data_IF_059552332165
#
_entry.id   IF_059552332165
#
_cell.length_a   1.000
_cell.length_b   1.000
_cell.length_c   1.000
_cell.angle_alpha   90.00
_cell.angle_beta   90.00
_cell.angle_gamma   90.00
#
_symmetry.space_group_name_H-M   'P 1'
#
loop_
_entity.id
_entity.type
_entity.pdbx_description
1 polymer ?
#
# COMPACT_ATOMS: atom_id res chain seq x y z
N UNK A 1 -12.06 27.82 -23.82
CA UNK A 1 -10.84 26.59 -24.07
C UNK A 1 -9.75 26.47 -22.82
N UNK A 2 -10.96 25.93 -21.61
CA UNK A 2 -9.85 25.10 -20.22
C UNK A 2 -10.56 24.11 -19.62
N UNK A 3 -10.46 22.92 -20.42
CA UNK A 3 -11.09 22.07 -19.95
C UNK A 3 -9.98 20.72 -19.75
N UNK A 4 -8.37 21.05 -19.93
CA UNK A 4 -7.70 20.12 -20.23
C UNK A 4 -6.92 19.52 -18.92
N UNK A 5 -7.30 20.25 -17.86
CA UNK A 5 -6.65 20.24 -16.48
C UNK A 5 -7.41 19.59 -15.55
N UNK A 6 -8.42 19.83 -15.47
CA UNK A 6 -9.77 18.60 -14.90
C UNK A 6 -9.27 17.14 -15.34
N UNK A 7 -9.14 16.72 -16.47
CA UNK A 7 -9.37 14.79 -16.29
C UNK A 7 -8.06 14.66 -15.92
N UNK A 8 -7.06 15.12 -16.02
CA UNK A 8 -5.28 14.68 -15.17
C UNK A 8 -5.86 13.85 -13.49
N UNK A 9 -6.80 14.38 -12.73
CA UNK A 9 -6.67 14.03 -11.18
C UNK A 9 -8.06 13.11 -11.58
N UNK A 10 -8.92 12.35 -12.22
CA UNK A 10 -9.87 11.55 -12.21
C UNK A 10 -8.74 10.32 -12.55
N UNK A 11 -8.81 9.31 -11.67
CA UNK A 11 -8.53 8.24 -11.67
C UNK A 11 -9.12 7.48 -13.17
N UNK A 12 -8.48 6.09 -13.46
CA UNK A 12 -9.03 6.08 -14.53
C UNK A 12 -9.80 4.57 -14.61
N UNK A 13 -10.15 4.17 -13.29
CA UNK A 13 -11.27 2.96 -13.30
C UNK A 13 -12.28 3.86 -12.90
N UNK A 14 -13.49 3.41 -13.18
CA UNK A 14 -14.70 3.97 -13.21
C UNK A 14 -15.82 3.32 -12.25
N UNK A 15 -16.21 3.53 -11.17
CA UNK A 15 -16.73 2.46 -10.39
C UNK A 15 -18.06 2.37 -10.65
N UNK A 16 -18.62 1.31 -10.72
CA UNK A 16 -19.45 0.85 -10.69
C UNK A 16 -20.94 0.04 -9.72
N UNK A 17 -20.53 -0.08 -8.53
CA UNK A 17 -21.49 0.25 -7.64
C UNK A 17 -22.57 1.33 -7.32
N UNK A 18 -23.67 1.73 -6.73
CA UNK A 18 -23.70 2.27 -5.93
C UNK A 18 -23.14 3.60 -4.98
N UNK A 19 -22.30 2.72 -3.67
CA UNK A 19 -21.53 3.36 -3.37
C UNK A 19 -20.32 3.63 -3.89
N UNK A 20 -19.55 3.02 -4.75
CA UNK A 20 -18.71 3.37 -5.43
C UNK A 20 -18.96 4.60 -6.36
N UNK A 21 -20.08 5.00 -7.18
CA UNK A 21 -20.47 6.06 -7.50
C UNK A 21 -20.58 7.73 -6.41
N UNK A 22 -21.00 7.26 -5.50
CA UNK A 22 -21.57 7.89 -4.57
C UNK A 22 -19.98 8.37 -4.03
N UNK A 23 -19.27 7.41 -3.47
CA UNK A 23 -17.75 8.29 -3.26
C UNK A 23 -16.83 8.69 -4.25
N UNK A 24 -17.21 8.32 -5.24
CA UNK A 24 -16.53 8.84 -6.75
C UNK A 24 -16.61 10.52 -6.53
N UNK A 25 -17.83 10.74 -6.53
CA UNK A 25 -18.54 11.88 -6.35
C UNK A 25 -18.30 12.79 -5.44
N UNK A 26 -17.86 12.22 -4.35
CA UNK A 26 -17.49 13.08 -2.88
C UNK A 26 -16.33 12.78 -3.18
N UNK A 27 -15.12 12.43 -3.58
CA UNK A 27 -14.00 12.51 -4.12
C UNK A 27 -13.79 13.62 -4.80
N UNK A 28 -14.49 14.25 -6.09
CA UNK A 28 -14.49 15.42 -6.71
C UNK A 28 -15.38 16.38 -5.80
N UNK A 29 -16.50 17.04 -4.94
CA UNK A 29 -16.72 17.65 -4.55
C UNK A 29 -15.92 17.90 -3.51
N UNK A 30 -16.02 16.95 -2.04
CA UNK A 30 -15.57 17.16 -0.60
C UNK A 30 -14.73 15.77 -0.36
N UNK A 31 -13.28 16.22 -0.76
CA UNK A 31 -12.51 14.61 -0.77
C UNK A 31 -12.08 14.52 0.89
N UNK A 32 -12.46 15.64 1.70
CA UNK A 32 -11.89 15.23 3.03
C UNK A 32 -13.15 14.35 4.43
N UNK A 33 -14.62 14.03 3.35
CA UNK A 33 -15.82 13.43 4.13
C UNK A 33 -15.52 12.04 3.29
N UNK A 34 -14.71 11.56 2.16
CA UNK A 34 -14.80 9.95 1.65
C UNK A 34 -14.62 9.28 2.61
N UNK A 35 -12.96 9.18 3.25
CA UNK A 35 -12.95 8.56 4.62
C UNK A 35 -14.09 7.79 5.55
N UNK A 36 -14.97 9.11 6.34
CA UNK A 36 -15.93 8.84 6.95
C UNK A 36 -17.25 8.38 6.36
N UNK A 37 -17.36 8.31 4.94
CA UNK A 37 -18.63 8.25 4.53
C UNK A 37 -18.14 6.55 3.85
N UNK A 38 -16.90 6.56 3.82
CA UNK A 38 -16.68 4.33 3.34
C UNK A 38 -16.66 4.20 4.15
N UNK A 39 -16.23 4.44 5.59
CA UNK A 39 -16.78 3.61 6.40
C UNK A 39 -18.37 3.43 7.30
N UNK A 40 -18.62 4.34 6.86
CA UNK A 40 -20.31 3.97 6.74
C UNK A 40 -20.77 3.37 5.89
N UNK A 41 -20.56 3.12 4.18
CA UNK A 41 -20.59 2.35 3.73
C UNK A 41 -20.60 0.69 3.83
N UNK A 42 -19.11 0.21 4.25
CA UNK A 42 -18.60 -0.61 4.85
C UNK A 42 -19.29 -1.06 6.15
N UNK A 43 -19.86 -0.34 6.69
CA UNK A 43 -20.87 -0.80 8.41
C UNK A 43 -22.09 -1.39 7.72
N UNK A 44 -22.58 -0.66 6.64
CA UNK A 44 -24.04 -1.18 5.82
C UNK A 44 -23.59 -2.37 5.51
N UNK A 45 -22.50 -2.40 4.34
CA UNK A 45 -22.21 -3.56 3.70
C UNK A 45 -21.88 -5.00 4.48
N UNK A 46 -21.69 -4.70 6.06
CA UNK A 46 -21.06 -5.67 6.71
C UNK A 46 -22.51 -6.05 7.42
N UNK A 47 -23.64 -5.19 8.06
CA UNK A 47 -24.65 -5.38 8.49
C UNK A 47 -25.82 -6.42 7.58
N UNK A 48 -25.58 -5.91 6.01
CA UNK A 48 -26.25 -7.01 4.96
C UNK A 48 -25.66 -8.27 4.68
N UNK A 49 -24.35 -8.25 4.95
CA UNK A 49 -23.58 -10.06 4.84
C UNK A 49 -24.17 -10.12 6.21
N UNK A 50 -24.09 -10.26 7.49
CA UNK A 50 -24.44 -11.07 8.83
C UNK A 50 -25.82 -10.95 8.57
N UNK A 51 -26.57 -9.98 7.82
CA UNK A 51 -27.83 -10.64 7.86
C UNK A 51 -28.25 -11.76 6.73
N UNK A 52 -27.34 -11.92 6.19
CA UNK A 52 -27.81 -12.96 4.95
C UNK A 52 -27.43 -14.09 5.43
N UNK A 53 -25.95 -14.37 5.99
CA UNK A 53 -25.85 -15.54 6.84
C UNK A 53 -26.94 -15.92 7.54
N UNK A 54 -27.33 -14.90 8.24
CA UNK A 54 -28.56 -15.37 9.68
C UNK A 54 -30.01 -15.74 9.07
N UNK A 55 -30.03 -15.91 7.53
CA UNK A 55 -31.21 -16.04 6.60
C UNK A 55 -31.28 -17.78 6.90
N UNK A 56 -31.89 -18.36 7.44
CA UNK A 56 -32.44 -19.61 7.46
C UNK A 56 -33.04 -20.51 6.15
N UNK A 57 -32.46 -20.70 5.10
CA UNK A 57 -33.14 -20.97 3.67
C UNK A 57 -34.46 -21.89 4.25
N UNK A 58 -35.46 -21.00 3.81
CA UNK A 58 -36.79 -21.77 3.62
C UNK A 58 -37.18 -22.99 3.00
N UNK A 59 -37.85 -23.43 3.83
CA UNK A 59 -38.47 -24.71 3.43
C UNK A 59 -39.49 -25.15 2.00
N UNK A 60 -38.18 -24.93 0.93
CA UNK A 60 -39.11 -24.53 -0.23
C UNK A 60 -38.43 -25.51 -1.43
N UNK A 61 -39.64 -26.03 -2.14
CA UNK A 61 -39.79 -26.57 -3.76
C UNK A 61 -38.42 -26.78 -4.66
N UNK A 62 -37.80 -27.63 -4.72
CA UNK A 62 -36.51 -28.28 -5.28
C UNK A 62 -36.36 -26.68 -6.38
N UNK A 63 -37.20 -26.09 -7.00
CA UNK A 63 -37.25 -24.97 -8.56
C UNK A 63 -36.96 -23.45 -7.67
N UNK A 64 -37.82 -23.19 -6.37
CA UNK A 64 -37.26 -22.44 -5.56
C UNK A 64 -35.97 -21.89 -4.41
N UNK A 65 -35.50 -23.72 -4.38
CA UNK A 65 -34.13 -23.44 -3.60
C UNK A 65 -33.36 -22.91 -4.94
N UNK A 66 -33.43 -23.18 -6.12
CA UNK A 66 -31.86 -22.77 -6.69
C UNK A 66 -32.06 -21.52 -7.23
N UNK A 67 -34.04 -20.59 -7.37
CA UNK A 67 -33.96 -19.60 -7.05
C UNK A 67 -33.19 -18.54 -6.28
N UNK A 68 -33.50 -18.97 -5.17
CA UNK A 68 -32.94 -18.51 -3.70
C UNK A 68 -31.33 -18.06 -3.75
N UNK A 69 -30.69 -19.66 -3.83
CA UNK A 69 -29.16 -19.73 -4.09
C UNK A 69 -29.22 -19.22 -5.22
N UNK A 70 -29.29 -18.61 -6.54
CA UNK A 70 -28.77 -17.89 -7.10
C UNK A 70 -29.16 -16.36 -7.12
N UNK A 71 -29.87 -15.95 -6.41
CA UNK A 71 -30.17 -14.36 -5.59
C UNK A 71 -29.18 -14.38 -4.54
N UNK A 72 -29.07 -15.17 -3.95
CA UNK A 72 -27.96 -15.21 -2.42
C UNK A 72 -26.28 -15.22 -3.04
N UNK A 73 -26.33 -16.06 -4.45
CA UNK A 73 -24.97 -15.46 -5.06
C UNK A 73 -24.24 -14.91 -5.64
N UNK A 74 -25.74 -13.73 -6.39
CA UNK A 74 -25.79 -12.49 -6.84
C UNK A 74 -25.69 -11.20 -5.83
N UNK A 75 -26.24 -11.31 -4.62
CA UNK A 75 -26.32 -10.54 -3.78
C UNK A 75 -24.72 -10.12 -3.11
N UNK A 76 -24.11 -11.37 -3.10
CA UNK A 76 -22.71 -11.79 -3.48
C UNK A 76 -21.75 -10.97 -3.67
N UNK A 77 -21.92 -11.22 -5.20
CA UNK A 77 -21.31 -10.76 -5.62
C UNK A 77 -21.42 -8.70 -6.04
N UNK A 78 -22.52 -8.38 -5.53
CA UNK A 78 -22.77 -7.61 -5.80
C UNK A 78 -22.02 -6.40 -4.54
N UNK A 79 -21.84 -7.47 -3.30
CA UNK A 79 -21.58 -6.47 -1.92
C UNK A 79 -19.93 -6.77 -2.47
N UNK A 80 -19.04 -8.11 -2.97
CA UNK A 80 -17.79 -8.07 -3.80
C UNK A 80 -17.59 -6.77 -4.46
N UNK A 81 -18.22 -6.48 -5.20
CA UNK A 81 -17.83 -5.87 -6.07
C UNK A 81 -18.21 -4.09 -5.64
N UNK A 82 -19.04 -3.88 -4.24
CA UNK A 82 -19.29 -2.56 -4.00
C UNK A 82 -17.99 -2.26 -3.10
N UNK A 83 -17.44 -3.46 -2.12
CA UNK A 83 -16.18 -3.39 -1.27
C UNK A 83 -15.32 -2.41 -2.17
N UNK A 84 -15.16 -3.77 -3.32
CA UNK A 84 -13.74 -3.42 -4.60
C UNK A 84 -14.00 -2.30 -4.71
N UNK A 85 -14.75 -1.39 -4.95
CA UNK A 85 -15.12 -0.18 -5.38
C UNK A 85 -14.84 0.94 -4.51
N UNK A 86 -15.33 0.36 -3.08
CA UNK A 86 -14.84 1.40 -1.65
C UNK A 86 -13.36 1.17 -1.96
N UNK A 87 -12.84 0.11 -1.50
CA UNK A 87 -11.25 0.24 -1.29
C UNK A 87 -11.05 0.85 -3.11
N UNK A 88 -10.79 0.68 -3.92
CA UNK A 88 -10.71 1.73 -4.92
C UNK A 88 -10.86 3.11 -4.54
N UNK A 89 -12.02 3.69 -4.41
CA UNK A 89 -11.84 5.12 -4.15
C UNK A 89 -11.17 5.62 -2.68
N UNK A 90 -11.03 4.99 -1.93
CA UNK A 90 -10.20 4.67 -0.77
C UNK A 90 -8.66 5.14 -1.48
N UNK A 91 -7.78 4.59 -1.80
CA UNK A 91 -6.48 4.70 -3.25
C UNK A 91 -6.59 5.89 -3.40
N UNK A 92 -7.78 6.24 -4.32
CA UNK A 92 -8.01 7.30 -5.21
C UNK A 92 -8.13 8.94 -4.45
N UNK A 93 -8.67 8.47 -2.89
CA UNK A 93 -8.13 9.44 -2.05
C UNK A 93 -6.74 9.73 -1.51
N UNK A 94 -5.80 8.75 -0.91
CA UNK A 94 -4.96 8.97 -0.99
C UNK A 94 -3.94 9.19 -1.94
N UNK A 95 -4.20 8.99 -3.35
CA UNK A 95 -3.71 10.50 -4.13
C UNK A 95 -3.82 11.76 -4.36
N UNK A 96 -5.13 11.61 -4.00
CA UNK A 96 -5.68 13.26 -4.06
C UNK A 96 -5.14 13.91 -2.92
N UNK A 97 -4.67 13.03 -1.71
CA UNK A 97 -4.03 13.49 -0.48
C UNK A 97 -2.59 13.81 -0.66
N UNK A 98 -1.85 12.95 -1.35
CA UNK A 98 -0.79 12.60 -1.51
C UNK A 98 -0.19 13.88 -2.97
N UNK A 99 -1.42 14.99 -3.11
CA UNK A 99 -1.25 15.47 -4.39
C UNK A 99 -0.81 15.02 -5.37
N UNK A 100 -0.97 13.40 -5.77
CA UNK A 100 -0.69 12.58 -7.15
C UNK A 100 -1.13 12.61 -8.07
N UNK A 101 -1.33 13.11 -9.16
CA UNK A 101 -1.89 12.38 -10.32
C UNK A 101 -2.08 11.50 -10.92
N UNK A 102 -3.52 10.64 -11.14
CA UNK A 102 -2.73 9.24 -11.31
C UNK A 102 -3.02 9.20 -13.35
N UNK A 103 -1.75 8.41 -13.97
CA UNK A 103 -1.77 8.10 -15.21
C UNK A 103 -3.22 8.01 -15.58
N UNK A 104 -3.24 8.87 -17.08
CA UNK A 104 -4.78 8.63 -17.73
C UNK A 104 -4.43 7.13 -18.37
N UNK A 105 -5.99 6.76 -18.68
CA UNK A 105 -6.44 5.61 -19.83
C UNK A 105 -5.29 5.64 -20.86
N UNK A 106 -4.78 4.59 -21.11
CA UNK A 106 -3.74 4.49 -22.21
C UNK A 106 -4.85 3.77 -23.48
N UNK A 107 -5.44 3.10 -22.91
CA UNK A 107 -6.32 1.66 -23.51
C UNK A 107 -6.73 2.58 -24.70
N UNK A 108 -6.81 3.60 -24.79
CA UNK A 108 -8.10 4.46 -26.07
C UNK A 108 -6.66 5.09 -26.88
N UNK A 109 -5.36 5.20 -26.30
CA UNK A 109 -4.31 6.00 -27.42
C UNK A 109 -4.26 5.52 -28.61
N UNK A 110 -4.03 6.13 -29.88
CA UNK A 110 -3.49 5.79 -31.17
C UNK A 110 -2.56 4.83 -31.02
N UNK A 111 -2.10 3.85 -32.44
CA UNK A 111 -1.09 3.27 -32.41
C UNK A 111 -0.05 3.98 -32.43
N UNK A 112 1.21 3.38 -31.93
CA UNK A 112 2.29 4.32 -31.60
C UNK A 112 2.81 5.82 -30.78
N UNK A 113 1.50 5.95 -30.71
CA UNK A 113 1.57 7.13 -29.75
C UNK A 113 2.45 7.50 -29.06
N UNK A 114 2.99 8.27 -28.74
CA UNK A 114 3.97 8.72 -27.46
C UNK A 114 3.13 9.52 -26.43
N UNK A 115 2.52 8.66 -25.29
CA UNK A 115 1.79 8.98 -24.36
C UNK A 115 1.76 9.58 -22.93
N UNK A 116 2.91 9.35 -22.84
CA UNK A 116 3.71 9.36 -21.52
C UNK A 116 3.93 11.50 -21.10
N UNK A 117 3.01 12.42 -22.05
CA UNK A 117 2.82 13.76 -21.41
C UNK A 117 2.20 13.79 -20.00
N UNK A 118 2.93 13.33 -19.27
CA UNK A 118 2.00 13.55 -17.81
C UNK A 118 2.89 13.23 -16.60
N UNK A 119 2.52 14.78 -15.86
CA UNK A 119 3.15 15.67 -15.06
C UNK A 119 4.56 15.22 -14.04
N UNK A 120 5.37 15.40 -14.40
CA UNK A 120 6.86 14.91 -13.78
C UNK A 120 6.66 14.83 -12.15
N UNK A 121 6.17 13.64 -11.19
CA UNK A 121 5.94 13.65 -10.09
C UNK A 121 6.75 12.83 -9.67
N UNK A 122 7.71 12.56 -10.21
CA UNK A 122 8.58 11.27 -9.29
C UNK A 122 9.25 11.34 -7.76
N UNK A 123 9.39 12.41 -7.73
CA UNK A 123 9.85 12.97 -6.35
C UNK A 123 8.54 12.90 -4.94
N UNK A 124 6.97 13.14 -5.43
CA UNK A 124 5.96 13.02 -4.96
C UNK A 124 6.06 11.20 -4.46
N UNK A 125 5.64 11.06 -5.55
CA UNK A 125 6.16 9.29 -5.65
C UNK A 125 7.13 8.72 -4.34
N UNK A 126 8.09 9.01 -4.69
CA UNK A 126 9.25 9.12 -3.71
C UNK A 126 8.86 9.03 -2.07
N UNK A 127 8.46 10.20 -2.07
CA UNK A 127 7.97 10.51 -0.75
C UNK A 127 7.18 9.60 -0.05
N UNK A 128 6.25 8.94 -1.08
CA UNK A 128 5.17 8.13 0.56
C UNK A 128 5.55 6.94 0.62
N UNK A 129 7.13 6.83 0.61
CA UNK A 129 7.86 5.87 1.24
C UNK A 129 9.11 6.10 1.55
N UNK A 130 9.31 5.00 3.04
CA UNK A 130 10.28 5.41 3.97
C UNK A 130 11.70 5.32 3.08
N UNK A 131 12.65 5.62 3.59
CA UNK A 131 14.12 5.80 3.20
C UNK A 131 14.49 4.49 2.78
N UNK A 132 14.58 3.39 3.68
CA UNK A 132 15.00 2.12 3.81
C UNK A 132 13.86 1.02 2.45
N UNK A 133 12.62 1.77 2.23
CA UNK A 133 11.34 0.73 1.03
C UNK A 133 12.08 1.51 0.34
N UNK A 134 12.26 2.61 -0.31
CA UNK A 134 12.94 3.55 -1.39
C UNK A 134 13.81 2.81 -1.77
N UNK A 135 15.05 2.15 -1.41
CA UNK A 135 16.48 1.91 -1.48
C UNK A 135 15.55 0.44 -2.42
N UNK A 136 15.06 -0.73 -1.71
CA UNK A 136 14.31 -1.84 -2.44
C UNK A 136 13.30 -1.11 -3.60
N UNK A 137 12.54 0.15 -3.54
CA UNK A 137 12.41 0.12 -4.71
C UNK A 137 12.75 0.66 -6.18
N UNK A 138 14.02 1.59 -6.15
CA UNK A 138 14.99 1.84 -6.71
C UNK A 138 15.68 0.84 -7.49
N UNK A 139 15.61 -0.44 -6.62
CA UNK A 139 16.29 -1.54 -6.72
C UNK A 139 15.40 -2.02 -7.95
N UNK A 140 14.34 -1.97 -7.49
CA UNK A 140 13.40 -2.70 -8.26
C UNK A 140 12.60 -2.06 -9.55
N UNK A 141 13.01 -1.04 -9.72
CA UNK A 141 12.66 0.44 -10.80
C UNK A 141 13.98 -0.31 -12.00
N UNK A 142 15.47 -0.83 -11.32
CA UNK A 142 16.51 -1.21 -11.92
C UNK A 142 16.32 -2.19 -12.77
N UNK A 143 15.70 -3.48 -11.83
CA UNK A 143 14.96 -4.34 -12.91
C UNK A 143 14.21 -4.46 -13.80
N UNK A 144 12.96 -3.73 -13.51
CA UNK A 144 11.90 -3.90 -14.20
C UNK A 144 12.47 -3.04 -15.72
N UNK A 145 13.05 -1.61 -15.39
CA UNK A 145 13.81 -0.88 -16.35
C UNK A 145 14.83 -1.08 -17.23
N UNK A 146 15.34 -2.24 -16.68
CA UNK A 146 16.41 -3.11 -17.41
C UNK A 146 18.11 -2.41 -17.42
N UNK A 147 18.08 -2.03 -15.83
CA UNK A 147 19.60 -1.54 -15.86
C UNK A 147 19.39 -0.14 -16.10
N UNK A 148 18.97 0.31 -16.98
CA UNK A 148 18.95 1.88 -17.39
C UNK A 148 18.53 3.16 -16.41
N UNK A 149 17.77 2.67 -15.33
CA UNK A 149 17.54 3.62 -14.26
C UNK A 149 18.14 4.53 -13.44
N UNK A 150 19.31 3.56 -12.77
CA UNK A 150 20.18 4.68 -12.49
C UNK A 150 21.22 4.87 -13.62
N UNK A 151 21.16 5.41 -14.47
CA UNK A 151 21.55 6.14 -15.54
C UNK A 151 21.45 7.39 -15.55
N UNK A 152 22.19 8.85 -14.93
CA UNK A 152 21.45 9.74 -14.63
C UNK A 152 21.24 10.58 -15.91
N UNK A 153 19.96 11.46 -15.85
CA UNK A 153 19.37 12.47 -16.85
C UNK A 153 19.97 12.51 -18.07
N UNK A 154 20.65 11.71 -18.70
CA UNK A 154 21.21 12.22 -20.31
C UNK A 154 20.21 10.99 -21.40
N UNK A 155 19.56 10.07 -21.09
CA UNK A 155 18.88 9.89 -21.80
C UNK A 155 17.28 9.92 -21.14
N UNK A 156 17.13 10.31 -20.54
CA UNK A 156 15.53 10.23 -20.12
C UNK A 156 14.42 10.45 -21.28
N UNK A 157 14.94 11.25 -21.92
CA UNK A 157 13.76 11.62 -23.61
C UNK A 157 13.84 10.75 -24.34
N UNK A 158 15.10 9.11 -23.85
CA UNK A 158 14.61 8.39 -25.29
C UNK A 158 13.91 7.93 -25.08
N UNK A 159 13.09 7.47 -26.06
CA UNK A 159 11.67 6.35 -26.06
C UNK A 159 11.74 5.15 -26.73
N UNK A 160 10.86 3.87 -25.66
CA UNK A 160 10.98 3.03 -26.29
C UNK A 160 9.85 2.20 -26.75
N UNK A 161 9.32 1.80 -27.66
CA UNK A 161 8.03 0.67 -28.06
C UNK A 161 7.82 -0.37 -27.59
N UNK A 162 6.89 -0.51 -26.60
CA UNK A 162 6.82 -1.59 -25.39
C UNK A 162 5.23 -1.62 -25.68
N UNK A 163 4.66 -3.01 -26.02
CA UNK A 163 3.44 -3.61 -25.84
C UNK A 163 2.55 -3.53 -24.58
N UNK A 164 1.27 -2.71 -25.08
CA UNK A 164 0.53 -2.57 -23.75
C UNK A 164 0.40 -3.94 -22.70
N UNK A 165 0.33 -4.83 -23.35
CA UNK A 165 0.14 -6.48 -22.68
C UNK A 165 1.29 -6.38 -21.67
N UNK A 166 3.03 -5.94 -22.34
CA UNK A 166 3.97 -5.73 -21.60
C UNK A 166 3.85 -4.95 -20.64
N UNK A 167 3.68 -3.99 -20.71
CA UNK A 167 3.40 -2.72 -19.99
C UNK A 167 2.14 -3.32 -18.60
N UNK A 168 0.94 -3.72 -18.92
CA UNK A 168 -0.17 -3.74 -18.26
C UNK A 168 0.50 -5.23 -17.11
N UNK A 169 1.61 -6.37 -17.37
CA UNK A 169 2.04 -6.99 -16.60
C UNK A 169 3.18 -6.23 -15.61
N UNK A 170 4.40 -5.42 -16.08
CA UNK A 170 4.85 -4.61 -15.32
C UNK A 170 4.54 -3.81 -14.27
N UNK A 171 3.12 -3.21 -14.51
CA UNK A 171 2.75 -2.48 -13.74
C UNK A 171 1.70 -3.30 -13.15
N UNK A 172 1.33 -4.49 -12.91
CA UNK A 172 0.59 -4.96 -11.92
C UNK A 172 1.16 -5.89 -11.30
N UNK A 173 2.86 -6.27 -11.65
CA UNK A 173 3.96 -7.23 -10.58
C UNK A 173 4.58 -5.83 -10.01
N UNK A 174 4.94 -4.39 -10.03
CA UNK A 174 5.17 -3.48 -9.42
C UNK A 174 3.82 -3.18 -8.61
N UNK A 175 2.72 -3.15 -8.77
CA UNK A 175 1.57 -2.82 -7.79
C UNK A 175 1.62 -4.20 -6.19
N UNK A 176 1.61 -5.19 -7.00
CA UNK A 176 2.51 -6.34 -6.45
C UNK A 176 3.38 -6.39 -5.42
N UNK A 177 4.71 -5.85 -6.30
CA UNK A 177 5.66 -4.94 -5.03
C UNK A 177 5.98 -4.23 -4.15
N UNK A 178 4.91 -3.00 -4.66
CA UNK A 178 4.47 -2.22 -3.88
C UNK A 178 3.86 -2.25 -2.77
N UNK A 179 3.02 -3.40 -2.83
CA UNK A 179 1.64 -3.57 -1.46
C UNK A 179 2.81 -4.52 -0.19
N UNK A 180 3.77 -5.55 -1.24
CA UNK A 180 4.75 -6.95 -0.11
C UNK A 180 5.70 -5.60 0.38
N UNK A 181 6.88 -4.53 -0.42
CA UNK A 181 7.24 -3.48 0.63
C UNK A 181 6.75 -2.75 1.43
N UNK A 182 5.70 -1.99 1.66
CA UNK A 182 4.67 -1.43 2.41
C UNK A 182 4.11 -2.20 3.45
N UNK A 183 3.80 -3.44 3.19
CA UNK A 183 3.61 -4.60 4.29
C UNK A 183 4.80 -4.82 5.66
N UNK A 184 5.87 -5.07 4.60
CA UNK A 184 7.19 -6.31 5.40
C UNK A 184 7.86 -4.53 6.16
N UNK A 185 7.72 -3.22 5.22
CA UNK A 185 8.11 -2.01 6.13
C UNK A 185 7.40 -1.65 7.56
N UNK A 186 6.28 -1.64 7.03
CA UNK A 186 5.13 -1.63 8.76
C UNK A 186 5.55 -2.71 10.06
N UNK A 187 6.04 -4.01 9.04
CA UNK A 187 6.04 -4.48 10.54
C UNK A 187 7.47 -4.25 10.80
N UNK A 188 7.91 -4.22 9.79
CA UNK A 188 9.67 -3.92 10.48
C UNK A 188 9.66 -2.79 11.38
N UNK A 189 9.14 -1.45 10.82
CA UNK A 189 8.95 -0.39 11.84
C UNK A 189 8.30 -0.67 13.25
N UNK A 190 7.36 -1.26 12.84
CA UNK A 190 6.89 -1.98 14.36
C UNK A 190 7.53 -2.80 15.43
N UNK A 191 8.58 -3.69 14.99
CA UNK A 191 9.57 -4.64 15.43
C UNK A 191 10.32 -3.26 16.05
N UNK A 192 11.19 -3.07 14.94
CA UNK A 192 11.95 -2.03 15.78
C UNK A 192 11.47 -1.18 16.39
N UNK A 193 10.46 -0.41 16.69
CA UNK A 193 9.96 0.52 17.46
C UNK A 193 9.18 -0.53 19.18
N UNK A 194 8.94 -1.75 19.16
CA UNK A 194 9.03 -2.69 19.66
C UNK A 194 10.04 -2.95 20.64
N UNK A 195 11.32 -3.38 19.92
CA UNK A 195 12.53 -3.90 20.25
C UNK A 195 13.20 -2.59 21.23
N UNK A 196 13.27 -1.50 20.16
CA UNK A 196 14.27 -0.24 21.36
C UNK A 196 12.89 0.04 22.93
N UNK A 197 11.60 0.39 22.58
CA UNK A 197 10.85 0.10 23.80
C UNK A 197 11.71 -0.95 24.94
N UNK A 198 11.17 -2.37 24.52
CA UNK A 198 12.22 -3.21 25.71
C UNK A 198 13.26 -2.46 25.70
N UNK A 199 14.46 -1.79 24.99
CA UNK A 199 15.94 -1.90 25.74
C UNK A 199 15.64 -1.04 26.68
N UNK A 200 14.68 0.29 26.07
CA UNK A 200 14.55 1.17 27.45
C UNK A 200 14.09 0.70 28.60
N UNK A 201 12.95 0.02 28.70
CA UNK A 201 12.43 -0.50 29.32
C UNK A 201 13.21 -1.16 30.61
N UNK A 202 14.57 -2.17 29.68
CA UNK A 202 15.59 -2.77 30.80
C UNK A 202 16.03 -1.76 31.29
N UNK A 203 16.89 -0.78 31.14
CA UNK A 203 17.32 0.59 31.13
C UNK A 203 17.27 0.97 32.36
N UNK A 204 15.99 1.62 32.24
CA UNK A 204 14.91 1.77 33.60
C UNK A 204 15.42 0.92 35.12
N UNK A 205 15.13 -0.41 34.93
CA UNK A 205 14.69 -1.52 35.36
C UNK A 205 15.85 -1.11 35.97
N UNK A 206 17.22 -1.65 35.53
CA UNK A 206 18.66 -0.92 36.14
C UNK A 206 18.92 0.34 36.35
N UNK A 207 18.62 1.07 35.85
CA UNK A 207 18.86 2.56 36.86
C UNK A 207 17.82 2.41 38.34
N UNK A 208 16.97 1.83 38.50
CA UNK A 208 16.43 1.43 39.59
C UNK A 208 16.42 0.53 40.52
N UNK A 209 17.30 -0.51 40.12
CA UNK A 209 18.05 -1.38 41.06
C UNK A 209 19.42 -0.73 41.59
N UNK A 210 19.93 -0.04 40.60
CA UNK A 210 21.00 0.74 41.44
C UNK A 210 21.65 1.57 42.46
N UNK A 211 20.17 2.31 42.24
CA UNK A 211 19.70 3.53 43.33
C UNK A 211 19.27 2.83 44.56
N UNK A 212 18.88 1.31 44.81
CA UNK A 212 18.42 0.51 45.82
C UNK A 212 19.42 0.52 47.13
N UNK A 213 20.98 0.79 46.78
CA UNK A 213 21.84 0.79 48.14
C UNK A 213 22.57 2.21 48.60
N UNK A 214 21.29 2.83 49.39
CA UNK A 214 22.09 4.04 49.95
C UNK A 214 21.42 3.34 51.30
N UNK A 215 22.90 2.57 52.42
CA UNK A 215 22.32 2.26 53.52
C UNK A 215 20.94 3.34 54.32
N UNK A 216 20.09 2.67 55.15
CA UNK A 216 19.76 3.45 56.16
C UNK A 216 20.79 3.86 57.47
N UNK A 217 20.63 5.18 57.23
CA UNK A 217 21.50 5.78 58.58
C UNK A 217 20.08 6.78 58.66
N UNK A 218 19.67 6.47 60.18
CA UNK A 218 18.31 7.12 60.95
C UNK A 218 19.49 8.47 61.78
N UNK A 219 19.00 9.46 61.25
CA UNK A 219 19.10 10.65 62.33
C UNK A 219 18.20 11.79 61.89
N UNK A 220 17.41 12.09 63.22
CA UNK A 220 16.42 13.18 63.57
C UNK A 220 16.77 14.61 63.18
N UNK A 221 15.57 15.76 63.03
CA UNK A 221 14.99 16.98 62.99
C UNK A 221 15.37 17.71 61.88
N UNK A 222 14.29 17.93 61.03
CA UNK A 222 13.23 18.71 61.32
C UNK A 222 13.22 20.19 60.89
N UNK A 223 12.73 21.05 59.45
CA UNK A 223 11.94 21.95 60.09
C UNK A 223 11.80 22.62 58.51
N UNK A 224 10.50 22.58 57.47
CA UNK A 224 9.89 23.99 56.95
C UNK A 224 10.43 23.93 55.71
N UNK A 225 9.53 23.99 54.68
CA UNK A 225 9.25 25.41 53.98
C UNK A 225 9.66 24.59 52.36
N UNK A 226 8.09 24.66 51.61
CA UNK A 226 7.78 25.11 50.39
C UNK A 226 8.86 25.24 49.65
N UNK A 227 8.75 24.72 48.17
CA UNK A 227 9.16 25.41 47.28
C UNK A 227 9.81 24.54 45.92
N UNK A 228 9.16 24.98 44.45
CA UNK A 228 9.22 24.25 43.59
C UNK A 228 10.62 24.55 42.82
N UNK A 229 10.71 24.02 41.53
CA UNK A 229 11.59 24.37 40.46
C UNK A 229 13.01 23.67 40.41
N UNK A 230 13.61 22.79 39.51
CA UNK A 230 14.61 23.15 38.09
C UNK A 230 16.11 22.61 38.49
N UNK A 231 16.54 22.03 37.69
CA UNK A 231 17.23 22.23 37.03
C UNK A 231 18.72 21.33 38.01
N UNK A 232 19.44 20.21 36.98
CA UNK A 232 21.04 20.52 36.86
C UNK A 232 21.47 19.19 36.27
N UNK A 233 21.39 19.24 34.35
CA UNK A 233 22.63 18.43 34.18
C UNK A 233 23.88 18.02 34.95
N UNK A 234 24.28 17.06 35.85
CA UNK A 234 25.48 16.56 35.97
C UNK A 234 26.14 15.73 35.40
N UNK A 235 26.72 15.68 34.38
CA UNK A 235 27.85 14.65 33.90
C UNK A 235 29.19 14.28 34.94
N UNK A 236 29.32 12.81 35.46
CA UNK A 236 30.49 12.61 35.64
C UNK A 236 31.52 12.14 34.62
N UNK A 237 32.25 12.67 34.43
CA UNK A 237 33.39 12.06 33.92
C UNK A 237 34.75 11.39 35.05
N UNK A 238 35.26 10.39 34.92
CA UNK A 238 35.77 9.60 35.41
C UNK A 238 36.08 8.52 34.86
N UNK A 239 37.10 7.91 34.57
CA UNK A 239 37.65 6.63 33.41
C UNK A 239 37.90 5.80 34.53
N UNK A 240 36.98 4.88 34.74
CA UNK A 240 36.93 3.40 35.53
C UNK A 240 36.98 2.01 34.30
N UNK A 241 37.90 1.50 34.12
CA UNK A 241 37.68 -0.26 33.24
C UNK A 241 36.59 -0.86 33.44
N UNK A 242 35.88 -1.35 32.52
CA UNK A 242 34.69 -2.10 32.65
C UNK A 242 34.19 -2.45 31.10
N UNK A 243 33.64 -4.28 31.41
CA UNK A 243 33.75 -5.06 30.36
C UNK A 243 33.39 -4.98 29.14
N UNK A 244 34.18 -5.19 28.17
CA UNK A 244 33.71 -5.50 26.91
C UNK A 244 32.49 -5.03 26.59
N UNK A 245 32.38 -4.02 25.70
CA UNK A 245 31.93 -3.28 24.47
C UNK A 245 31.22 -4.36 23.41
N UNK A 246 30.24 -4.85 23.82
CA UNK A 246 29.59 -5.40 22.59
C UNK A 246 29.85 -4.10 21.17
N UNK A 247 30.36 -4.58 19.88
CA UNK A 247 30.28 -4.10 18.90
C UNK A 247 28.85 -3.47 18.39
N UNK A 248 28.12 -2.37 18.94
CA UNK A 248 26.82 -2.31 18.41
C UNK A 248 27.35 -1.54 17.06
N UNK A 249 26.75 -2.46 16.08
CA UNK A 249 27.17 -2.53 14.66
C UNK A 249 26.53 -1.32 14.27
N UNK A 250 26.82 0.08 13.82
CA UNK A 250 26.22 0.38 13.27
C UNK A 250 25.61 -0.05 11.77
N UNK A 251 24.80 0.11 12.10
CA UNK A 251 24.05 -0.31 10.60
C UNK A 251 23.87 1.05 9.27
N UNK A 252 24.50 1.16 8.93
CA UNK A 252 24.16 2.00 7.06
C UNK A 252 23.52 1.12 6.37
N UNK A 253 22.51 1.78 5.78
CA UNK A 253 21.81 1.43 4.97
C UNK A 253 20.25 0.20 4.97
N UNK A 254 21.40 -0.84 4.77
CA UNK A 254 20.28 -2.19 4.59
C UNK A 254 19.82 -2.26 5.78
N UNK A 255 18.80 -1.82 6.67
CA UNK A 255 18.14 -2.65 7.73
C UNK A 255 16.82 -3.50 7.63
N UNK A 256 16.17 -3.02 6.50
CA UNK A 256 14.87 -3.65 5.78
C UNK A 256 15.68 -4.63 4.88
N UNK A 257 16.27 -4.04 4.23
CA UNK A 257 16.81 -5.14 3.33
C UNK A 257 17.48 -6.56 4.07
N UNK A 258 18.27 -6.59 4.88
CA UNK A 258 18.44 -7.17 5.39
C UNK A 258 17.94 -8.02 6.57
N UNK A 259 16.51 -7.51 6.58
CA UNK A 259 15.38 -7.53 7.64
C UNK A 259 14.66 -8.67 6.85
N UNK A 260 14.29 -8.28 4.89
CA UNK A 260 13.58 -9.03 4.19
C UNK A 260 14.83 -10.25 3.94
N UNK A 261 15.25 -10.71 3.61
CA UNK A 261 16.68 -11.57 3.33
C UNK A 261 16.94 -11.92 4.76
N UNK A 262 16.52 -11.76 6.13
CA UNK A 262 16.54 -12.93 6.71
C UNK A 262 15.41 -14.20 6.73
N UNK A 263 13.90 -13.47 6.10
CA UNK A 263 12.55 -14.44 5.85
C UNK A 263 13.04 -15.56 5.19
N UNK A 264 12.51 -16.91 5.83
CA UNK A 264 12.51 -18.10 5.20
C UNK A 264 11.42 -18.08 3.94
N UNK A 265 11.80 -19.16 3.18
CA UNK A 265 10.58 -18.84 2.04
C UNK A 265 8.99 -19.00 1.95
N UNK A 266 8.59 -19.57 3.49
CA UNK A 266 7.31 -19.72 3.77
C UNK A 266 6.94 -17.94 3.94
N UNK A 267 7.62 -17.84 4.72
CA UNK A 267 7.70 -16.24 5.75
C UNK A 267 7.28 -15.34 4.12
N UNK A 268 8.30 -15.68 3.49
CA UNK A 268 8.51 -14.82 1.92
C UNK A 268 7.19 -14.62 1.07
N UNK A 269 7.07 -16.16 1.12
CA UNK A 269 5.86 -16.31 0.05
C UNK A 269 4.43 -15.96 0.74
N UNK A 270 4.17 -15.56 2.20
CA UNK A 270 3.41 -14.95 2.94
C UNK A 270 3.14 -13.49 2.64
N UNK A 271 4.16 -12.89 2.74
CA UNK A 271 4.51 -11.33 2.64
C UNK A 271 3.74 -11.11 1.15
N UNK A 272 4.47 -11.54 0.00
CA UNK A 272 4.60 -11.47 -1.45
C UNK A 272 2.82 -11.81 -1.98
N UNK A 273 2.26 -12.60 -1.27
CA UNK A 273 1.19 -12.92 -1.93
C UNK A 273 -0.22 -11.68 -1.17
N UNK A 274 -0.84 -11.33 -1.98
CA UNK A 274 -2.28 -10.68 -1.70
C UNK A 274 -3.02 -11.47 -0.97
N UNK A 275 -3.46 -10.80 0.26
CA UNK A 275 -4.29 -11.22 1.66
C UNK A 275 -5.59 -11.28 1.06
N UNK A 276 -5.90 -10.87 0.45
CA UNK A 276 -8.01 -10.62 -0.28
C UNK A 276 -7.72 -10.98 -1.92
N UNK A 277 -8.43 -11.29 -2.31
CA UNK A 277 -9.42 -11.37 -3.56
C UNK A 277 -9.15 -10.47 -3.94
N UNK A 278 -9.95 -9.66 -3.65
CA UNK A 278 -10.29 -8.11 -3.90
C UNK A 278 -9.07 -7.03 -4.14
N UNK A 279 -8.16 -7.21 -3.29
CA UNK A 279 -6.97 -6.89 -3.46
C UNK A 279 -6.46 -7.24 -5.09
N UNK A 280 -6.61 -8.80 -5.18
CA UNK A 280 -6.39 -8.87 -6.63
C UNK A 280 -7.21 -8.52 -7.68
N UNK A 281 -7.99 -7.84 -7.32
CA UNK A 281 -9.16 -7.91 -8.42
C UNK A 281 -9.12 -6.01 -8.40
N UNK A 282 -8.70 -5.27 -7.77
CA UNK A 282 -8.40 -3.88 -7.75
C UNK A 282 -7.22 -3.91 -8.63
N UNK A 283 -6.27 -4.34 -8.25
CA UNK A 283 -5.36 -4.16 -9.09
C UNK A 283 -5.55 -4.50 -10.68
N UNK A 284 -6.17 -5.93 -10.64
CA UNK A 284 -6.10 -6.00 -12.31
C UNK A 284 -7.37 -5.39 -12.89
N UNK A 285 -8.54 -4.58 -12.48
CA UNK A 285 -9.27 -3.95 -12.74
C UNK A 285 -8.44 -2.30 -13.23
N UNK A 286 -7.71 -1.63 -12.19
CA UNK A 286 -7.12 -0.54 -12.53
C UNK A 286 -6.36 -1.03 -13.72
N UNK A 287 -5.56 -1.98 -13.66
CA UNK A 287 -4.37 -2.33 -14.82
C UNK A 287 -5.24 -2.57 -16.19
N UNK A 288 -6.46 -2.98 -16.33
CA UNK A 288 -7.40 -3.53 -17.42
C UNK A 288 -8.09 -1.80 -17.69
N UNK A 289 -8.37 -0.66 -16.28
CA UNK A 289 -8.54 0.65 -17.03
C UNK A 289 -7.57 1.30 -17.44
N UNK A 290 -6.16 1.13 -17.30
CA UNK A 290 -5.14 1.84 -17.49
C UNK A 290 -4.46 1.38 -19.00
N UNK A 291 -4.72 -0.36 -19.84
CA UNK A 291 -4.12 -0.67 -21.04
C UNK A 291 -4.91 -1.33 -21.41
N UNK A 292 -6.18 -1.54 -21.00
CA UNK A 292 -7.88 -2.11 -21.55
C UNK A 292 -7.35 -3.71 -21.63
N UNK A 293 -8.51 -4.25 -21.73
CA UNK A 293 -8.89 -5.96 -21.83
C UNK A 293 -7.85 -6.45 -23.06
N UNK A 294 -6.89 -7.32 -22.17
CA UNK A 294 -6.08 -8.44 -23.43
C UNK A 294 -7.34 -9.19 -24.05
N UNK A 295 -7.27 -8.97 -25.53
CA UNK A 295 -8.07 -9.61 -26.36
C UNK A 295 -7.51 -11.14 -26.58
N UNK A 296 -8.03 -12.01 -26.15
CA UNK A 296 -7.88 -13.43 -25.91
C UNK A 296 -8.63 -14.15 -26.94
N UNK A 297 -8.27 -14.81 -28.13
CA UNK A 297 -8.21 -15.66 -29.18
C UNK A 297 -8.20 -17.16 -28.52
N UNK A 298 -9.45 -17.65 -28.32
CA UNK A 298 -9.35 -19.41 -28.20
C UNK A 298 -8.72 -19.45 -29.95
N UNK A 299 -7.73 -20.61 -29.73
CA UNK A 299 -7.24 -20.84 -31.05
C UNK A 299 -7.70 -22.68 -30.84
N UNK A 300 -8.41 -23.10 -31.92
CA UNK A 300 -9.48 -24.15 -32.49
C UNK A 300 -8.81 -26.00 -31.57
N UNK A 301 -6.95 -25.31 -31.23
CA UNK A 301 -6.46 -26.71 -30.42
C UNK A 301 -6.62 -26.39 -29.06
N UNK A 302 -7.60 -25.42 -28.59
CA UNK A 302 -7.56 -25.17 -27.14
C UNK A 302 -6.63 -24.61 -26.46
N UNK A 303 -5.74 -23.47 -27.16
CA UNK A 303 -4.81 -23.06 -26.71
C UNK A 303 -5.23 -21.40 -26.75
N UNK A 304 -5.16 -20.75 -25.88
CA UNK A 304 -5.23 -18.77 -25.71
C UNK A 304 -3.93 -18.49 -26.65
N UNK A 305 -4.50 -17.66 -27.74
CA UNK A 305 -3.42 -16.77 -28.14
C UNK A 305 -3.67 -15.42 -28.36
N UNK A 306 -3.06 -14.17 -28.19
CA UNK A 306 -3.35 -12.62 -27.83
C UNK A 306 -3.44 -12.40 -29.44
N UNK A 307 -4.28 -12.05 -29.62
CA UNK A 307 -5.34 -11.64 -30.53
C UNK A 307 -4.85 -9.77 -31.48
N UNK A 308 -4.23 -8.87 -30.35
CA UNK A 308 -3.81 -8.08 -30.94
C UNK A 308 -3.47 -7.48 -29.84
N UNK A 309 -1.82 -7.53 -29.88
CA UNK A 309 -0.82 -6.58 -28.78
C UNK A 309 -0.35 -5.06 -29.02
N UNK A 310 -0.94 -3.89 -28.92
CA UNK A 310 -0.47 -2.66 -29.68
C UNK A 310 0.52 -2.39 -29.04
N UNK A 311 1.51 -1.26 -29.45
CA UNK A 311 2.69 -0.87 -29.17
C UNK A 311 2.45 1.12 -28.92
N UNK A 312 2.90 0.76 -27.62
CA UNK A 312 3.14 2.32 -27.48
C UNK A 312 3.97 3.05 -27.42
N UNK A 313 4.35 3.68 -27.55
CA UNK A 313 5.70 4.72 -27.49
C UNK A 313 5.80 5.43 -25.99
N UNK A 314 6.95 5.09 -25.03
CA UNK A 314 7.16 6.19 -23.87
C UNK A 314 8.65 6.51 -23.25
N UNK A 315 8.41 7.30 -23.02
CA UNK A 315 10.62 7.57 -22.80
C UNK A 315 10.47 7.19 -21.33
N UNK A 316 12.44 6.65 -21.22
CA UNK A 316 12.48 6.30 -19.67
C UNK A 316 11.66 6.89 -18.68
N UNK A 317 12.12 8.60 -18.65
CA UNK A 317 11.31 9.13 -17.52
C UNK A 317 9.53 8.72 -17.46
N UNK A 318 9.08 8.45 -19.04
CA UNK A 318 7.84 7.83 -18.58
C UNK A 318 7.40 6.57 -18.05
N UNK A 319 8.02 5.67 -18.70
CA UNK A 319 7.96 4.56 -17.84
C UNK A 319 8.73 3.92 -16.42
N UNK A 320 9.63 5.02 -16.13
CA UNK A 320 9.91 5.51 -14.48
C UNK A 320 8.96 5.63 -13.60
N UNK A 321 8.06 6.89 -14.17
CA UNK A 321 6.75 7.39 -13.46
C UNK A 321 5.56 6.22 -13.46
N UNK A 322 5.73 5.65 -14.08
CA UNK A 322 4.31 4.35 -14.63
C UNK A 322 4.65 3.61 -12.93
N UNK A 323 5.87 2.87 -13.46
CA UNK A 323 6.51 1.86 -12.33
C UNK A 323 6.25 2.65 -10.59
N UNK A 324 6.84 3.75 -10.62
CA UNK A 324 6.75 4.48 -9.34
C UNK A 324 5.01 4.33 -8.77
N UNK A 325 4.77 5.35 -9.91
CA UNK A 325 2.65 4.88 -9.46
C UNK A 325 2.04 3.21 -8.92
N UNK A 326 2.81 2.85 -10.21
CA UNK A 326 2.66 1.45 -10.16
C UNK A 326 2.95 0.64 -8.16
N UNK A 327 3.65 1.22 -7.91
CA UNK A 327 4.33 0.95 -6.30
C UNK A 327 3.72 1.64 -5.41
N UNK A 328 3.69 2.88 -5.78
CA UNK A 328 2.49 4.08 -5.42
C UNK A 328 1.10 3.11 -4.59
N UNK A 329 0.34 2.97 -5.66
CA UNK A 329 -0.81 2.18 -5.85
C UNK A 329 -0.58 0.84 -5.21
N UNK A 330 0.22 0.12 -5.09
CA UNK A 330 0.27 -1.13 -4.22
C UNK A 330 0.79 -0.76 -3.12
N UNK A 331 1.72 0.32 -2.64
CA UNK A 331 1.38 0.58 -1.06
C UNK A 331 0.11 1.18 -0.55
N UNK A 332 -0.62 1.84 -1.48
CA UNK A 332 -1.88 2.24 -0.66
C UNK A 332 -2.62 1.41 -0.40
N UNK A 333 -2.48 0.18 -1.65
CA UNK A 333 -3.17 -0.75 -1.27
C UNK A 333 -3.43 -1.80 -0.13
N UNK A 334 -2.20 -1.73 0.18
CA UNK A 334 -1.95 -2.47 1.62
C UNK A 334 -2.11 -1.78 2.83
N UNK A 335 -2.58 -0.09 3.15
CA UNK A 335 -2.81 0.74 3.56
C UNK A 335 -4.60 0.93 3.84
N UNK A 336 -5.13 0.68 2.87
CA UNK A 336 -6.44 0.45 2.13
C UNK A 336 -6.60 -0.21 2.77
N UNK A 337 -6.38 -1.77 2.41
CA UNK A 337 -7.33 -3.36 2.74
C UNK A 337 -6.35 -3.35 4.07
N UNK A 338 -5.72 -2.64 5.41
CA UNK A 338 -5.45 -2.78 6.45
C UNK A 338 -6.86 -2.19 7.04
N UNK A 339 -7.15 -0.87 6.51
CA UNK A 339 -8.49 -0.07 7.09
C UNK A 339 -9.26 -0.75 6.93
N UNK A 340 -10.01 -1.22 5.48
CA UNK A 340 -11.16 -1.92 5.28
C UNK A 340 -11.70 -3.68 5.79
N UNK A 341 -9.88 -4.27 6.69
CA UNK A 341 -10.46 -4.96 7.25
C UNK A 341 -10.62 -4.55 8.44
N UNK A 342 -10.75 -3.75 9.27
CA UNK A 342 -10.89 -3.56 10.73
C UNK A 342 -12.59 -3.17 11.02
N UNK A 343 -12.74 -2.98 9.31
CA UNK A 343 -14.31 -2.31 9.56
C UNK A 343 -15.22 -4.00 9.07
N UNK A 344 -14.62 -3.87 7.50
CA UNK A 344 -15.79 -5.41 7.13
C UNK A 344 -14.94 -6.75 7.27
N UNK A 345 -14.02 -6.98 8.12
CA UNK A 345 -13.20 -8.16 8.09
C UNK A 345 -13.68 -9.23 6.94
N UNK A 346 -12.91 -8.77 6.04
CA UNK A 346 -13.18 -9.81 5.07
C UNK A 346 -11.82 -10.65 4.70
N UNK A 347 -10.72 -10.43 5.30
CA UNK A 347 -9.45 -11.24 5.18
C UNK A 347 -9.79 -12.45 5.77
N UNK A 348 -9.30 -13.66 4.69
CA UNK A 348 -9.44 -14.77 5.84
C UNK A 348 -8.08 -15.12 6.63
N UNK A 349 -8.01 -14.92 8.05
CA UNK A 349 -7.12 -15.47 8.80
C UNK A 349 -6.52 -16.89 8.92
#
# INVERSE_FOLDING_TARGET
MTTSASTARSAPLLLESPSGRFLAELLQSHPHLVCAAAEQQLETLSEARDAADTQEQPSSTGTEMVLYKRIAELKAQERDKSLEDIMYALIAQKFSESGIAFVPQISGTAKNERVDRWPPQEEELESIHSDSALELIQEHLGLVLGGRGNAGNEDDDSTAQISKLRMGRAYAASAVYGYFIRRVDKRFQLEKTVSNSRAQLIELERACKQGGSSAVNDHVVSESGQGVTAMVLRRPTTDVEGPKRVKQKVVPSGRLRTYVMSFDQRTLQRYANLRSKESASVIERHTEALFGKPELKSTPEGGVTIAKDELITLSFSGLRRLVLEAVAFGSFLWDVEAHVDTHYNFVVR
#
